data_IF_178302472654
#
_entry.id   IF_178302472654
#
_cell.length_a   1.000
_cell.length_b   1.000
_cell.length_c   1.000
_cell.angle_alpha   90.00
_cell.angle_beta   90.00
_cell.angle_gamma   90.00
#
_symmetry.space_group_name_H-M   'P 1'
#
loop_
_entity.id
_entity.type
_entity.pdbx_description
1 polymer ?
#
# COMPACT_ATOMS: atom_id res chain seq x y z
N UNK A 1 -21.01 7.27 4.24
CA UNK A 1 -20.02 5.72 4.62
C UNK A 1 -18.88 6.40 5.51
N UNK A 2 -18.70 5.92 6.26
CA UNK A 2 -17.60 5.99 7.34
C UNK A 2 -16.06 6.08 6.81
N UNK A 3 -14.92 6.61 7.01
CA UNK A 3 -13.47 6.34 6.44
C UNK A 3 -13.05 5.11 6.97
N UNK A 4 -13.55 4.14 7.79
CA UNK A 4 -12.98 3.00 7.88
C UNK A 4 -13.25 1.94 6.94
N UNK A 5 -14.52 2.02 6.23
CA UNK A 5 -15.68 1.35 5.39
C UNK A 5 -14.59 1.61 4.32
N UNK A 6 -14.56 2.69 3.87
CA UNK A 6 -13.76 3.48 2.24
C UNK A 6 -12.27 2.69 2.69
N UNK A 7 -11.58 2.66 3.39
CA UNK A 7 -10.24 2.51 3.95
C UNK A 7 -10.13 0.94 3.64
N UNK A 8 -11.40 -0.03 4.13
CA UNK A 8 -10.92 -1.55 3.96
C UNK A 8 -11.04 -1.55 2.52
N UNK A 9 -11.93 -0.92 2.40
CA UNK A 9 -12.53 -0.82 0.76
C UNK A 9 -11.29 -0.75 -0.03
N UNK A 10 -10.14 0.14 0.19
CA UNK A 10 -9.45 0.31 -1.23
C UNK A 10 -7.86 0.02 -0.76
N UNK A 11 -8.37 -0.81 0.40
CA UNK A 11 -6.93 -2.17 0.99
C UNK A 11 -7.53 -3.23 0.01
N UNK A 12 -8.65 -3.70 0.01
CA UNK A 12 -9.09 -4.83 -0.98
C UNK A 12 -8.85 -4.36 -2.64
N UNK A 13 -9.13 -3.65 -2.40
CA UNK A 13 -8.97 -3.31 -4.53
C UNK A 13 -7.45 -3.10 -4.71
N UNK A 14 -6.70 -2.58 -3.84
CA UNK A 14 -5.01 -2.83 -3.50
C UNK A 14 -4.51 -4.01 -4.25
N UNK A 15 -5.33 -4.68 -3.04
CA UNK A 15 -4.81 -6.31 -3.07
C UNK A 15 -4.94 -6.76 -4.28
N UNK A 16 -6.02 -6.38 -4.92
CA UNK A 16 -6.78 -7.49 -5.70
C UNK A 16 -5.43 -6.77 -7.15
N UNK A 17 -5.56 -5.79 -7.13
CA UNK A 17 -4.37 -5.35 -8.16
C UNK A 17 -2.58 -6.26 -7.66
N UNK A 18 -2.55 -6.37 -7.08
CA UNK A 18 -0.96 -6.43 -6.11
C UNK A 18 -1.16 -8.29 -6.79
N UNK A 19 -2.48 -8.79 -6.78
CA UNK A 19 -2.38 -10.42 -7.01
C UNK A 19 -2.12 -10.40 -8.61
N UNK A 20 -3.16 -9.70 -8.91
CA UNK A 20 -2.93 -9.54 -10.64
C UNK A 20 -1.58 -9.03 -11.39
N UNK A 21 -0.23 -8.58 -10.71
CA UNK A 21 0.74 -8.81 -11.00
C UNK A 21 1.71 -9.63 -10.34
N UNK A 22 0.88 -10.88 -9.88
CA UNK A 22 2.04 -11.92 -9.38
C UNK A 22 2.38 -11.99 -8.10
N UNK A 23 1.61 -11.50 -6.89
CA UNK A 23 1.96 -10.99 -5.26
C UNK A 23 1.13 -12.33 -4.57
N UNK A 24 1.25 -12.51 -3.81
CA UNK A 24 0.59 -13.22 -2.59
C UNK A 24 0.49 -11.95 -1.74
N UNK A 25 -0.48 -11.83 -1.24
CA UNK A 25 -0.92 -10.81 -0.33
C UNK A 25 -1.25 -10.79 0.82
N UNK A 26 -1.49 -10.37 1.87
CA UNK A 26 -1.88 -10.07 3.16
C UNK A 26 -1.62 -8.68 3.77
N UNK A 27 -2.73 -8.64 4.28
CA UNK A 27 -3.21 -7.34 5.32
C UNK A 27 -1.65 -7.14 6.48
N UNK A 28 -1.08 -5.95 6.64
CA UNK A 28 0.08 -6.21 7.85
C UNK A 28 -0.76 -5.48 9.15
N UNK A 29 -1.90 -5.81 9.50
CA UNK A 29 -2.77 -5.11 10.32
C UNK A 29 -1.96 -3.94 11.09
N UNK A 30 -1.87 -3.49 11.89
CA UNK A 30 -0.92 -2.54 12.89
C UNK A 30 0.17 -2.96 12.89
N UNK A 31 1.11 -3.94 12.47
CA UNK A 31 2.48 -4.78 12.98
C UNK A 31 3.43 -4.18 11.88
N UNK A 32 3.42 -3.42 10.67
CA UNK A 32 4.47 -2.95 9.90
C UNK A 32 3.78 -1.33 9.91
N UNK A 33 3.75 -1.03 11.00
CA UNK A 33 3.39 0.64 11.15
C UNK A 33 2.63 0.89 10.15
N UNK A 34 3.46 1.79 8.84
CA UNK A 34 2.71 2.93 8.18
C UNK A 34 2.21 1.92 6.86
N UNK A 35 2.46 0.27 6.62
CA UNK A 35 2.22 -0.27 5.66
C UNK A 35 0.83 -1.07 6.05
N UNK A 36 0.07 -1.15 5.14
CA UNK A 36 -1.38 -1.71 5.49
C UNK A 36 -1.31 -3.23 4.51
N UNK A 37 -0.28 -3.43 3.59
CA UNK A 37 -0.50 -4.77 2.75
C UNK A 37 1.63 -4.88 2.39
N UNK A 38 1.40 -6.39 2.62
CA UNK A 38 2.83 -7.13 2.59
C UNK A 38 2.26 -7.81 0.90
N UNK A 39 3.08 -7.71 0.49
CA UNK A 39 2.96 -8.61 -1.20
C UNK A 39 4.20 -9.38 -1.45
N UNK A 40 4.13 -10.75 -1.35
CA UNK A 40 5.52 -11.70 -1.81
C UNK A 40 5.21 -11.92 -3.24
N UNK A 41 6.46 -12.02 -3.75
CA UNK A 41 6.08 -12.00 -5.37
C UNK A 41 7.29 -13.02 -5.50
N UNK A 42 7.68 -13.49 -6.96
CA UNK A 42 8.21 -14.94 -7.23
C UNK A 42 10.19 -14.51 -7.00
N UNK A 43 9.87 -12.70 -7.09
CA UNK A 43 11.44 -12.37 -7.18
C UNK A 43 11.76 -11.11 -5.98
N UNK A 44 10.87 -10.82 -5.57
CA UNK A 44 10.74 -9.59 -4.98
C UNK A 44 8.98 -9.47 -3.20
N UNK A 45 9.54 -8.67 -2.57
CA UNK A 45 8.48 -8.14 -1.98
C UNK A 45 8.11 -6.76 -1.96
N UNK A 46 6.68 -6.55 -2.13
CA UNK A 46 6.41 -5.16 -1.57
C UNK A 46 5.34 -5.33 -0.57
N UNK A 47 5.88 -3.45 0.25
CA UNK A 47 4.88 -2.79 1.03
C UNK A 47 4.53 -2.17 0.81
N UNK A 48 2.92 -1.94 0.53
CA UNK A 48 2.44 -0.77 0.15
C UNK A 48 1.41 -0.31 1.56
N UNK A 49 1.49 1.23 0.91
CA UNK A 49 0.84 2.15 1.67
C UNK A 49 -0.90 2.46 0.83
N UNK A 50 -2.05 2.12 2.21
CA UNK A 50 -3.28 2.64 1.04
C UNK A 50 -3.71 4.00 1.35
N UNK A 51 -3.64 4.79 0.95
CA UNK A 51 -4.31 6.21 1.12
C UNK A 51 -5.44 6.56 0.30
N UNK A 52 -6.46 7.33 1.04
CA UNK A 52 -7.79 7.35 0.36
C UNK A 52 -7.92 9.35 0.55
N UNK A 53 -7.59 9.37 -0.58
CA UNK A 53 -7.57 11.15 -1.06
C UNK A 53 -6.38 11.56 -1.43
N UNK A 54 -6.05 11.61 -0.23
CA UNK A 54 -4.65 12.98 -0.11
C UNK A 54 -3.43 11.53 0.04
N UNK A 55 -2.03 12.11 -0.64
CA UNK A 55 -0.51 11.08 -0.54
C UNK A 55 -0.54 11.25 0.82
N UNK A 56 0.64 10.20 1.26
CA UNK A 56 1.37 10.70 2.88
C UNK A 56 2.21 12.47 3.10
N UNK A 57 1.66 12.86 4.23
CA UNK A 57 1.82 13.69 4.74
C UNK A 57 3.58 13.78 4.46
N UNK A 58 4.62 14.62 4.76
CA UNK A 58 5.91 14.43 4.94
C UNK A 58 6.34 14.26 5.84
N UNK A 59 5.76 13.72 6.80
CA UNK A 59 6.09 12.99 8.22
C UNK A 59 6.18 11.69 8.13
N UNK A 60 4.95 11.28 7.15
CA UNK A 60 4.74 9.54 6.65
C UNK A 60 5.71 9.46 6.14
N UNK A 61 5.77 10.51 4.45
CA UNK A 61 6.69 9.91 4.08
C UNK A 61 8.27 9.57 4.31
N UNK A 62 8.75 10.02 5.60
CA UNK A 62 10.03 9.86 6.02
C UNK A 62 9.60 8.57 6.91
N UNK A 63 8.70 8.59 7.51
CA UNK A 63 8.65 7.18 8.51
C UNK A 63 8.72 6.04 6.81
N UNK A 64 8.17 6.25 5.92
CA UNK A 64 7.82 5.45 4.85
C UNK A 64 9.47 4.77 4.32
N UNK A 65 10.16 6.39 3.78
CA UNK A 65 11.86 6.22 3.64
C UNK A 65 12.18 5.21 4.19
N UNK A 66 12.35 5.37 5.76
CA UNK A 66 13.37 4.94 7.05
C UNK A 66 13.39 3.73 7.11
N UNK A 67 11.95 3.30 7.02
CA UNK A 67 11.64 1.81 7.42
C UNK A 67 12.64 0.88 6.68
N UNK A 68 13.40 0.12 7.38
CA UNK A 68 14.24 -1.10 7.01
C UNK A 68 13.85 -2.00 5.80
N UNK A 69 14.59 -1.74 4.95
CA UNK A 69 14.39 -2.72 3.61
C UNK A 69 14.97 -3.57 2.83
N UNK A 70 15.49 -5.13 2.99
CA UNK A 70 16.25 -5.24 2.04
C UNK A 70 16.00 -4.99 -0.17
N UNK A 71 16.98 -5.08 -0.39
CA UNK A 71 16.79 -4.49 -2.12
C UNK A 71 16.12 -5.15 -2.26
N UNK A 72 15.84 -6.56 -2.38
CA UNK A 72 14.72 -6.97 -2.79
C UNK A 72 13.11 -6.62 -2.36
N UNK A 73 13.37 -5.86 -1.32
CA UNK A 73 11.79 -5.59 -1.05
C UNK A 73 11.48 -3.56 -2.12
N UNK A 74 10.26 -3.79 -2.21
CA UNK A 74 9.38 -2.47 -2.74
C UNK A 74 8.80 -1.52 -1.78
N UNK A 75 8.65 -0.44 -1.90
CA UNK A 75 7.97 0.64 -0.98
C UNK A 75 6.68 1.07 -2.09
N UNK A 76 5.69 0.95 -2.02
CA UNK A 76 4.69 1.44 -2.88
C UNK A 76 3.23 2.23 -2.28
N UNK A 77 2.63 2.99 -2.80
CA UNK A 77 1.91 3.94 -2.19
C UNK A 77 0.81 4.05 -2.94
N UNK A 78 -0.39 3.56 -2.65
CA UNK A 78 -1.35 3.42 -3.44
C UNK A 78 -2.46 4.23 -2.97
N UNK A 79 -3.25 5.71 -3.77
CA UNK A 79 -3.31 6.69 -3.80
C UNK A 79 -4.80 6.65 -4.31
N UNK A 80 -5.63 6.39 -3.26
CA UNK A 80 -7.05 5.93 -4.17
C UNK A 80 -8.14 7.63 -4.07
N UNK A 81 -8.37 8.11 -5.18
CA UNK A 81 -9.24 8.89 -5.42
C UNK A 81 -10.65 8.74 -5.44
N UNK A 82 -11.62 8.91 -4.99
CA UNK A 82 -13.16 9.32 -5.46
C UNK A 82 -13.49 8.48 -6.75
N UNK A 83 -14.10 7.57 -6.92
CA UNK A 83 -15.01 7.66 -8.65
C UNK A 83 -13.97 7.26 -9.34
N UNK A 84 -12.43 6.84 -9.09
CA UNK A 84 -11.49 6.41 -9.84
C UNK A 84 -11.28 4.78 -9.67
N UNK A 85 -11.62 4.82 -11.34
CA UNK A 85 -11.06 2.79 -11.10
C UNK A 85 -9.50 2.72 -10.70
N UNK A 86 -8.50 3.19 -10.71
CA UNK A 86 -7.47 2.90 -10.67
C UNK A 86 -6.69 3.77 -9.55
N UNK A 87 -5.49 3.79 -8.72
CA UNK A 87 -4.83 4.29 -7.80
C UNK A 87 -3.98 5.09 -8.38
N UNK A 88 -3.70 6.01 -8.20
CA UNK A 88 -2.04 6.52 -7.83
C UNK A 88 -1.17 6.24 -7.39
N UNK A 89 -0.09 5.62 -8.05
CA UNK A 89 0.95 4.78 -7.67
C UNK A 89 2.46 5.53 -7.58
N UNK A 90 2.54 5.80 -6.42
CA UNK A 90 3.87 5.99 -5.93
C UNK A 90 5.28 4.95 -5.54
N UNK A 91 5.87 4.85 -6.27
CA UNK A 91 7.24 3.76 -5.68
C UNK A 91 8.04 4.92 -4.69
N UNK A 92 8.10 4.47 -3.84
CA UNK A 92 9.72 5.07 -2.46
C UNK A 92 10.98 4.50 -2.76
#
# INVERSE_FOLDING_TARGET
MNAKRKGSRNERRSIALLEASGYLCTRAAASLGVFDIVGIGPSDIVLCQVKTRDFPSSVEMETIRSFPCPPLCKKLIHRWRDHHRNPDVRMV
#
